data_IF_099481079486
#
_entry.id   IF_099481079486
#
_cell.length_a   1.000
_cell.length_b   1.000
_cell.length_c   1.000
_cell.angle_alpha   90.00
_cell.angle_beta   90.00
_cell.angle_gamma   90.00
#
_symmetry.space_group_name_H-M   'P 1'
#
loop_
_entity.id
_entity.type
_entity.pdbx_description
1 polymer ?
#
# COMPACT_ATOMS: atom_id res chain seq x y z
N UNK A 1 -18.96 5.11 56.27
CA UNK A 1 -18.00 4.24 55.32
C UNK A 1 -16.63 3.98 56.09
N UNK A 2 -16.26 2.91 56.33
CA UNK A 2 -15.29 2.71 57.53
C UNK A 2 -14.23 2.55 56.53
N UNK A 3 -12.54 3.27 56.52
CA UNK A 3 -11.29 3.07 56.12
C UNK A 3 -11.24 2.58 54.92
N UNK A 4 -11.43 0.76 55.27
CA UNK A 4 -11.27 -0.10 54.37
C UNK A 4 -12.24 0.20 52.77
N UNK A 5 -13.44 0.22 53.01
CA UNK A 5 -14.33 0.56 52.08
C UNK A 5 -13.54 1.45 51.29
N UNK A 6 -13.46 2.91 51.79
CA UNK A 6 -12.63 4.06 50.97
C UNK A 6 -11.72 3.47 49.77
N UNK A 7 -10.49 3.06 50.43
CA UNK A 7 -9.63 2.22 50.07
C UNK A 7 -10.08 1.26 48.88
N UNK A 8 -10.77 0.53 49.24
CA UNK A 8 -11.26 -0.79 48.17
C UNK A 8 -12.16 0.18 46.81
N UNK A 9 -12.75 1.39 47.25
CA UNK A 9 -13.47 2.39 46.31
C UNK A 9 -12.52 2.67 45.42
N UNK A 10 -11.23 3.37 46.06
CA UNK A 10 -9.73 4.15 45.15
C UNK A 10 -9.24 3.34 44.56
N UNK A 11 -9.29 1.99 44.75
CA UNK A 11 -7.85 0.43 44.70
C UNK A 11 -9.21 0.51 43.08
N UNK A 12 -10.74 0.52 42.94
CA UNK A 12 -11.43 0.02 41.84
C UNK A 12 -11.64 1.07 41.08
N UNK A 13 -11.51 2.23 41.43
CA UNK A 13 -11.64 3.42 40.50
C UNK A 13 -10.71 3.71 39.57
N UNK A 14 -9.23 3.24 39.89
CA UNK A 14 -8.06 3.45 39.67
C UNK A 14 -7.99 2.20 38.62
N UNK A 15 -8.90 1.42 38.59
CA UNK A 15 -8.35 0.26 36.88
C UNK A 15 -9.75 0.70 36.15
N UNK A 16 -11.06 1.27 36.59
CA UNK A 16 -12.05 1.62 35.97
C UNK A 16 -12.17 2.66 35.38
N UNK A 17 -11.42 3.71 35.82
CA UNK A 17 -11.52 4.99 35.45
C UNK A 17 -10.98 5.00 33.77
N UNK A 18 -9.66 4.62 33.88
CA UNK A 18 -9.18 4.55 32.64
C UNK A 18 -10.06 3.84 31.46
N UNK A 19 -10.26 2.51 31.55
CA UNK A 19 -11.33 2.03 30.94
C UNK A 19 -12.41 2.93 30.45
N UNK A 20 -13.00 3.11 31.07
CA UNK A 20 -14.17 3.94 30.64
C UNK A 20 -13.83 4.90 29.90
N UNK A 21 -12.86 5.87 30.64
CA UNK A 21 -12.41 7.27 29.78
C UNK A 21 -12.29 6.34 27.93
N UNK A 22 -10.97 5.68 27.61
CA UNK A 22 -11.29 5.23 26.69
C UNK A 22 -12.19 5.02 25.55
N UNK A 23 -13.22 3.95 26.36
CA UNK A 23 -14.45 3.69 25.73
C UNK A 23 -15.08 5.00 25.62
N UNK A 24 -15.22 6.07 26.07
CA UNK A 24 -15.73 7.33 25.95
C UNK A 24 -15.05 8.26 24.86
N UNK A 25 -14.04 7.88 24.69
CA UNK A 25 -13.20 8.78 23.91
C UNK A 25 -13.46 7.84 22.19
N UNK A 26 -13.33 6.63 22.44
CA UNK A 26 -13.37 5.60 21.38
C UNK A 26 -14.57 5.98 20.29
N UNK A 27 -15.87 6.07 21.54
CA UNK A 27 -17.31 6.35 20.96
C UNK A 27 -17.59 7.74 20.68
N UNK A 28 -16.67 9.03 21.33
CA UNK A 28 -16.94 10.30 20.91
C UNK A 28 -16.05 10.26 19.54
N UNK A 29 -15.64 9.62 19.16
CA UNK A 29 -14.53 9.34 17.38
C UNK A 29 -12.78 10.43 18.05
N UNK A 30 -12.49 10.44 18.70
CA UNK A 30 -11.51 11.51 19.01
C UNK A 30 -10.47 9.99 18.57
N UNK A 31 -10.49 9.22 18.65
CA UNK A 31 -9.02 8.27 17.41
C UNK A 31 -9.79 7.98 16.43
N UNK A 32 -10.94 8.33 15.77
CA UNK A 32 -11.47 8.43 13.86
C UNK A 32 -10.38 9.36 13.61
N UNK A 33 -9.87 8.62 13.03
CA UNK A 33 -8.95 9.48 11.44
C UNK A 33 -7.53 9.64 12.27
N UNK A 34 -6.92 9.24 12.94
CA UNK A 34 -5.41 9.20 12.71
C UNK A 34 -4.98 8.76 11.62
N UNK A 35 -4.02 10.08 11.54
CA UNK A 35 -2.81 10.01 10.21
C UNK A 35 -2.38 8.75 10.37
N UNK A 36 -2.36 7.88 8.90
CA UNK A 36 -2.47 6.84 8.71
C UNK A 36 -1.23 6.41 8.62
N UNK A 37 -0.11 5.28 8.94
CA UNK A 37 1.41 5.49 8.43
C UNK A 37 1.94 5.58 7.15
N UNK A 38 1.06 4.91 6.31
CA UNK A 38 1.25 4.78 5.06
C UNK A 38 1.37 6.07 4.16
N UNK A 39 2.06 5.91 3.29
CA UNK A 39 2.44 7.12 2.98
C UNK A 39 1.45 7.59 1.41
N UNK A 40 1.11 6.17 1.07
CA UNK A 40 0.01 5.55 -0.29
C UNK A 40 -1.65 6.15 0.40
N UNK A 41 -2.41 6.33 -0.70
CA UNK A 41 -3.98 5.95 -0.30
C UNK A 41 -4.56 4.53 0.14
N UNK A 42 -4.65 4.41 1.39
CA UNK A 42 -5.38 3.15 1.78
C UNK A 42 -6.26 2.89 1.15
N UNK A 43 -6.98 1.42 0.90
CA UNK A 43 -7.91 1.18 0.27
C UNK A 43 -8.88 0.32 0.70
N UNK A 44 -10.13 0.92 1.52
CA UNK A 44 -10.27 0.56 2.57
C UNK A 44 -12.41 -0.11 2.12
N UNK A 45 -12.62 -0.74 1.63
CA UNK A 45 -12.13 -2.40 1.85
C UNK A 45 -11.03 -2.66 0.73
N UNK A 46 -9.81 -3.58 1.19
CA UNK A 46 -9.29 -4.01 -0.48
C UNK A 46 -9.74 -4.31 -1.85
N UNK A 47 -8.99 -4.08 -2.57
CA UNK A 47 -9.83 -4.46 -4.35
C UNK A 47 -8.93 -5.66 -4.48
N UNK A 48 -10.13 -6.90 -4.72
CA UNK A 48 -9.64 -8.21 -5.35
C UNK A 48 -9.12 -7.69 -7.31
N UNK A 49 -7.99 -8.59 -6.79
CA UNK A 49 -7.12 -8.57 -8.74
C UNK A 49 -6.54 -9.87 -8.55
N UNK A 50 -7.09 -10.80 -7.99
CA UNK A 50 -6.72 -12.31 -7.97
C UNK A 50 -6.30 -12.53 -9.35
N UNK A 51 -7.56 -12.63 -10.55
CA UNK A 51 -7.64 -13.05 -11.82
C UNK A 51 -6.75 -12.72 -12.16
N UNK A 52 -5.76 -10.82 -12.34
CA UNK A 52 -4.56 -10.33 -12.92
C UNK A 52 -3.04 -11.02 -12.60
N UNK A 53 -3.37 -11.89 -11.62
CA UNK A 53 -2.15 -12.43 -11.23
C UNK A 53 -1.65 -14.52 -11.27
N UNK A 54 -0.60 -14.62 -11.17
CA UNK A 54 -0.08 -16.13 -11.25
C UNK A 54 0.00 -16.25 -9.18
N UNK A 55 -0.83 -17.75 -9.04
CA UNK A 55 -0.65 -18.15 -7.67
C UNK A 55 1.20 -18.28 -7.77
N UNK A 56 2.17 -17.48 -7.91
CA UNK A 56 3.29 -17.58 -7.65
C UNK A 56 3.66 -16.62 -6.01
N UNK A 57 2.66 -16.27 -5.21
CA UNK A 57 2.39 -15.65 -3.84
C UNK A 57 3.70 -14.11 -3.44
N UNK A 58 3.78 -14.08 -4.77
CA UNK A 58 4.85 -12.54 -5.16
C UNK A 58 3.91 -11.27 -4.65
N UNK A 59 4.34 -10.00 -3.91
CA UNK A 59 3.57 -9.10 -3.83
C UNK A 59 3.78 -8.46 -5.14
N UNK A 60 2.74 -7.65 -5.49
CA UNK A 60 2.75 -6.43 -7.17
C UNK A 60 2.89 -5.36 -6.95
N UNK A 61 3.41 -4.56 -7.48
CA UNK A 61 4.07 -3.03 -7.74
C UNK A 61 3.21 -3.00 -8.78
N UNK A 62 2.09 -2.66 -8.95
CA UNK A 62 1.52 -2.69 -10.45
C UNK A 62 1.22 -1.23 -10.76
N UNK A 63 1.25 -0.74 -11.93
CA UNK A 63 1.10 0.08 -12.69
C UNK A 63 -0.02 -0.02 -13.70
N UNK A 64 -1.16 0.70 -13.38
CA UNK A 64 -2.21 0.82 -14.80
C UNK A 64 -1.99 1.60 -15.68
N UNK A 65 -1.52 1.30 -17.01
CA UNK A 65 -0.65 2.14 -18.31
C UNK A 65 -2.27 2.54 -18.67
N UNK A 66 -2.48 4.26 -19.18
CA UNK A 66 -3.51 4.61 -19.40
C UNK A 66 -3.07 4.32 -21.07
N UNK A 67 -4.54 4.81 -22.12
CA UNK A 67 -4.49 4.60 -23.39
C UNK A 67 -3.29 5.17 -24.17
N UNK A 68 -2.76 6.20 -23.79
CA UNK A 68 -1.74 7.19 -24.22
C UNK A 68 -0.41 7.24 -23.26
N UNK A 69 0.21 6.54 -23.45
CA UNK A 69 1.92 7.05 -22.24
C UNK A 69 2.25 8.22 -22.85
N UNK A 70 2.20 9.09 -21.94
CA UNK A 70 2.61 10.64 -21.73
C UNK A 70 3.76 10.63 -21.04
N UNK A 71 4.32 11.59 -20.79
CA UNK A 71 5.46 12.07 -19.44
C UNK A 71 5.18 11.28 -18.26
N UNK A 72 4.17 11.22 -17.61
CA UNK A 72 3.23 11.29 -15.96
C UNK A 72 3.71 9.56 -16.44
N UNK A 73 3.51 8.45 -17.60
CA UNK A 73 3.45 7.31 -17.56
C UNK A 73 4.76 6.76 -18.15
N UNK A 74 5.72 7.44 -18.71
CA UNK A 74 6.72 7.52 -18.41
C UNK A 74 7.93 7.17 -17.18
N UNK A 75 7.67 8.51 -16.60
CA UNK A 75 7.83 8.42 -15.15
C UNK A 75 7.45 7.59 -14.12
N UNK A 76 6.13 6.78 -14.57
CA UNK A 76 5.63 6.27 -13.71
C UNK A 76 5.92 4.33 -13.99
N UNK A 77 6.32 4.02 -15.34
CA UNK A 77 7.55 2.89 -15.20
C UNK A 77 8.91 2.92 -14.74
N UNK A 78 9.25 4.10 -15.44
CA UNK A 78 10.94 4.43 -14.44
C UNK A 78 10.79 4.29 -12.89
N UNK A 79 9.88 5.20 -12.62
CA UNK A 79 9.40 4.67 -10.80
C UNK A 79 9.57 3.48 -10.62
N UNK A 80 8.27 2.57 -10.87
CA UNK A 80 8.01 1.30 -10.82
C UNK A 80 9.47 0.51 -10.94
N UNK A 81 9.95 0.51 -11.97
CA UNK A 81 11.65 -0.54 -11.76
C UNK A 81 12.53 0.25 -10.43
N UNK A 82 12.68 1.52 -10.49
CA UNK A 82 13.38 1.98 -9.45
C UNK A 82 13.56 1.65 -8.60
N UNK A 83 12.02 1.99 -7.52
CA UNK A 83 11.37 1.37 -6.53
C UNK A 83 11.58 -0.19 -6.38
N UNK A 84 11.21 -1.32 -7.26
CA UNK A 84 11.84 -2.33 -7.34
C UNK A 84 13.28 -2.73 -7.02
N UNK A 85 14.32 -1.98 -7.56
CA UNK A 85 15.47 -2.25 -7.55
C UNK A 85 15.84 -1.84 -6.24
N UNK A 86 15.35 -0.59 -5.77
CA UNK A 86 15.81 -0.32 -4.41
C UNK A 86 15.35 -1.22 -3.12
N UNK A 87 14.16 -2.07 -3.29
CA UNK A 87 14.38 -2.88 -2.57
C UNK A 87 15.56 -4.11 -1.85
N UNK A 88 16.72 -4.19 -3.09
CA UNK A 88 17.79 -5.27 -2.85
C UNK A 88 17.52 -6.43 -2.38
N UNK A 89 18.31 -7.00 -0.92
CA UNK A 89 17.39 -8.33 -0.49
C UNK A 89 16.22 -8.73 -0.93
N UNK A 90 14.83 -7.90 -0.83
CA UNK A 90 13.46 -8.26 -1.14
C UNK A 90 13.24 -8.07 -2.21
N UNK A 91 13.96 -7.64 -3.19
CA UNK A 91 13.55 -7.73 -4.54
C UNK A 91 12.35 -9.13 -5.27
N UNK A 92 13.21 -10.25 -4.71
CA UNK A 92 12.78 -11.45 -5.19
C UNK A 92 11.46 -11.42 -4.67
N UNK A 93 10.93 -10.87 -3.89
CA UNK A 93 9.50 -11.33 -3.01
C UNK A 93 8.66 -10.14 -3.91
N UNK A 94 8.94 -9.59 -4.71
CA UNK A 94 8.18 -8.82 -5.61
C UNK A 94 8.14 -8.71 -6.84
N UNK A 95 7.15 -8.76 -7.53
CA UNK A 95 7.39 -8.52 -8.94
C UNK A 95 6.65 -7.14 -9.39
N UNK A 96 7.48 -6.66 -10.13
CA UNK A 96 6.94 -5.01 -11.07
C UNK A 96 5.92 -5.63 -11.95
N UNK A 97 4.65 -4.89 -12.23
CA UNK A 97 3.30 -5.55 -13.39
C UNK A 97 3.22 -4.36 -13.67
N UNK A 98 3.00 -4.31 -15.45
CA UNK A 98 2.55 -3.06 -15.75
C UNK A 98 1.65 -3.88 -16.61
N UNK A 99 0.10 -3.37 -16.40
CA UNK A 99 -1.08 -3.72 -16.83
C UNK A 99 -1.53 -2.98 -18.10
N UNK A 100 -1.51 -2.92 -19.21
CA UNK A 100 -2.12 -2.20 -20.19
C UNK A 100 -1.03 -3.59 -21.67
N UNK A 101 -1.18 -2.21 -23.14
CA UNK A 101 -0.54 -2.73 -24.18
C UNK A 101 0.73 -2.32 -23.68
N UNK A 102 1.77 -3.33 -23.74
CA UNK A 102 3.00 -2.99 -24.08
C UNK A 102 3.75 -2.24 -25.17
N UNK A 103 4.81 -1.20 -24.45
CA UNK A 103 5.73 -0.55 -25.63
C UNK A 103 6.27 -1.04 -26.58
N UNK A 104 6.27 -0.35 -27.46
CA UNK A 104 6.98 -0.94 -28.79
C UNK A 104 8.77 -1.55 -28.09
N UNK A 105 9.27 -0.65 -27.33
CA UNK A 105 10.52 -0.78 -26.88
C UNK A 105 10.44 -1.18 -25.40
N UNK A 106 10.31 -2.13 -25.12
CA UNK A 106 10.27 -3.09 -24.10
C UNK A 106 11.60 -3.20 -22.70
N UNK A 107 12.37 -2.81 -23.88
CA UNK A 107 13.45 -3.24 -23.49
C UNK A 107 14.41 -1.60 -22.91
N UNK A 108 13.47 -0.55 -22.77
CA UNK A 108 13.89 0.68 -22.19
C UNK A 108 13.38 0.77 -21.00
N UNK A 109 12.66 -0.64 -20.68
CA UNK A 109 12.40 -1.12 -18.89
C UNK A 109 12.45 -2.20 -18.15
N UNK A 110 14.18 -2.64 -18.09
CA UNK A 110 14.20 -4.07 -17.74
C UNK A 110 13.46 -4.58 -16.87
N UNK A 111 13.20 -5.61 -16.32
CA UNK A 111 12.78 -6.08 -15.07
C UNK A 111 11.13 -6.11 -14.82
N UNK A 112 10.40 -5.22 -15.51
CA UNK A 112 9.60 -5.34 -15.90
C UNK A 112 8.11 -5.99 -16.18
N UNK A 113 7.19 -7.17 -15.42
CA UNK A 113 6.31 -7.33 -16.76
C UNK A 113 5.12 -6.46 -17.24
N UNK A 114 4.71 -7.21 -18.67
CA UNK A 114 3.96 -7.02 -18.99
C UNK A 114 3.02 -7.57 -18.98
N UNK A 115 1.35 -7.42 -18.83
CA UNK A 115 0.61 -7.98 -19.18
C UNK A 115 -0.92 -7.42 -19.70
N UNK A 116 -2.05 -7.77 -20.96
CA UNK A 116 -2.72 -7.24 -21.04
C UNK A 116 -3.87 -7.01 -20.04
N UNK A 117 -5.10 -6.47 -20.17
CA UNK A 117 -6.64 -6.91 -20.04
C UNK A 117 -6.21 -6.05 -18.18
N UNK A 118 -6.09 -5.00 -18.54
CA UNK A 118 -7.02 -4.05 -16.82
C UNK A 118 -8.20 -3.88 -17.02
N UNK A 119 -9.21 -4.16 -17.54
CA UNK A 119 -10.25 -4.53 -17.52
C UNK A 119 -11.21 -5.49 -16.73
N UNK A 120 -10.26 -6.39 -16.04
CA UNK A 120 -10.82 -7.23 -15.16
C UNK A 120 -10.95 -7.11 -13.83
N UNK A 121 -10.10 -5.75 -13.27
CA UNK A 121 -10.18 -5.80 -12.00
C UNK A 121 -10.29 -4.19 -12.05
N UNK A 122 -10.92 -3.91 -10.68
CA UNK A 122 -11.55 -2.53 -10.45
C UNK A 122 -9.98 -1.58 -10.21
N UNK A 123 -9.30 -1.58 -10.83
CA UNK A 123 -7.98 -0.71 -11.26
C UNK A 123 -8.45 0.49 -11.93
N UNK A 124 -7.89 1.75 -11.59
CA UNK A 124 -8.69 3.02 -12.46
C UNK A 124 -6.61 3.03 -13.82
N UNK A 125 -6.62 3.37 -14.55
CA UNK A 125 -5.66 3.51 -15.60
C UNK A 125 -5.21 5.10 -14.78
N UNK A 126 -3.68 5.15 -15.27
CA UNK A 126 -2.79 5.53 -14.66
C UNK A 126 -2.75 5.98 -13.15
N UNK A 127 -2.60 5.02 -13.06
CA UNK A 127 -2.26 4.77 -11.11
C UNK A 127 -1.75 3.36 -10.73
N UNK A 128 -0.59 3.61 -9.52
CA UNK A 128 0.49 2.73 -9.17
C UNK A 128 -0.74 2.07 -7.78
N UNK A 129 0.16 0.92 -7.65
CA UNK A 129 -1.18 -0.19 -6.83
C UNK A 129 0.13 -0.95 -5.71
N UNK A 130 -0.33 -1.36 -4.57
CA UNK A 130 0.94 -2.27 -4.15
C UNK A 130 -0.34 -3.77 -3.87
N UNK A 131 -0.09 -4.97 -4.21
CA UNK A 131 -1.07 -5.90 -3.58
C UNK A 131 -0.32 -6.96 -2.90
N UNK A 132 -0.87 -7.54 -2.52
CA UNK A 132 -0.44 -8.61 -1.63
C UNK A 132 -0.05 -10.20 -2.61
N UNK A 133 0.61 -11.03 -1.78
CA UNK A 133 0.44 -12.46 -2.54
C UNK A 133 -0.61 -12.91 -2.36
N UNK A 134 -1.75 -12.64 -2.14
CA UNK A 134 -3.13 -13.33 -2.44
C UNK A 134 -4.09 -12.51 -3.50
N UNK A 135 -3.32 -11.32 -4.23
CA UNK A 135 -4.03 -10.39 -5.12
C UNK A 135 -4.99 -9.64 -4.41
N UNK A 136 -4.89 -9.00 -3.10
CA UNK A 136 -5.39 -8.11 -2.87
C UNK A 136 -5.05 -6.82 -2.91
N UNK A 137 -5.02 -6.08 -3.75
CA UNK A 137 -4.63 -4.56 -3.63
C UNK A 137 -4.97 -3.17 -2.11
N UNK A 138 -4.19 -2.95 -2.08
CA UNK A 138 -4.19 -2.32 -0.38
C UNK A 138 -3.82 -0.47 -0.35
N UNK A 139 -3.24 -0.56 -1.15
CA UNK A 139 -2.44 0.65 -1.27
C UNK A 139 -2.17 1.31 -2.89
N UNK A 140 -2.67 2.94 -2.80
CA UNK A 140 -2.79 3.15 -4.45
C UNK A 140 -2.17 4.63 -4.30
N UNK A 141 -1.36 4.86 -5.17
CA UNK A 141 -0.66 5.83 -5.40
C UNK A 141 -0.56 6.86 -6.92
N UNK A 142 -0.42 8.33 -6.63
CA UNK A 142 -1.14 8.79 -8.08
C UNK A 142 0.39 9.63 -8.67
N UNK A 143 0.45 9.30 -10.15
CA UNK A 143 1.75 9.70 -11.13
C UNK A 143 1.63 10.93 -10.67
N UNK A 144 2.42 11.17 -11.19
CA UNK A 144 3.50 12.74 -11.48
C UNK A 144 4.34 12.92 -12.52
N UNK A 145 4.59 14.16 -12.99
CA UNK A 145 5.10 14.30 -13.56
C UNK A 145 6.11 14.77 -13.83
N UNK A 146 6.56 15.83 -12.83
CA UNK A 146 7.86 16.68 -12.39
C UNK A 146 8.73 15.06 -11.66
N UNK A 147 10.09 15.27 -12.50
CA UNK A 147 10.94 14.26 -12.05
C UNK A 147 11.34 14.12 -10.17
N UNK A 148 11.52 15.35 -9.84
CA UNK A 148 11.80 15.41 -8.65
C UNK A 148 10.64 15.08 -7.55
N UNK A 149 9.27 14.89 -8.00
CA UNK A 149 7.67 14.62 -7.32
C UNK A 149 7.95 12.96 -7.90
N UNK A 150 7.86 12.92 -8.31
CA UNK A 150 8.29 11.25 -8.57
C UNK A 150 9.44 10.34 -8.26
N UNK A 151 10.61 11.07 -7.84
CA UNK A 151 11.29 10.40 -6.88
C UNK A 151 10.79 10.23 -5.62
N UNK A 152 10.00 11.35 -5.05
CA UNK A 152 9.69 10.81 -3.95
C UNK A 152 8.25 9.93 -3.67
N UNK A 153 7.89 10.01 -5.19
CA UNK A 153 6.89 8.89 -5.02
C UNK A 153 7.50 7.46 -4.63
N UNK A 154 8.28 7.25 -5.27
CA UNK A 154 8.98 5.93 -5.49
C UNK A 154 9.63 5.85 -3.96
N UNK A 155 10.46 6.75 -3.24
CA UNK A 155 10.69 6.75 -2.19
C UNK A 155 9.65 6.21 -1.06
N UNK A 156 8.17 6.58 -1.39
CA UNK A 156 6.98 6.61 -0.64
C UNK A 156 6.27 5.14 -0.49
N UNK A 157 6.39 4.73 -2.03
CA UNK A 157 6.21 3.42 -2.31
C UNK A 157 7.33 2.22 -1.87
N UNK A 158 8.37 2.86 -1.95
CA UNK A 158 9.47 1.97 -1.31
C UNK A 158 9.35 1.62 0.61
N UNK A 159 9.25 2.65 1.01
CA UNK A 159 8.91 2.78 2.55
C UNK A 159 7.38 1.84 3.25
N UNK A 160 6.67 1.87 2.14
CA UNK A 160 5.01 1.44 2.24
C UNK A 160 5.78 -0.49 2.51
N UNK A 161 5.97 -0.21 1.04
CA UNK A 161 6.74 -2.08 0.83
C UNK A 161 7.67 -2.55 1.96
N UNK A 162 9.02 -1.82 1.97
CA UNK A 162 9.44 -2.47 3.33
C UNK A 162 8.86 -2.81 4.32
N UNK A 163 7.85 -1.69 5.07
CA UNK A 163 7.25 -2.07 5.87
C UNK A 163 6.25 -3.62 6.25
N UNK A 164 5.38 -3.54 4.84
CA UNK A 164 4.57 -4.33 4.16
C UNK A 164 5.17 -6.07 4.68
N UNK A 165 6.31 -5.88 3.54
CA UNK A 165 7.18 -7.11 3.92
C UNK A 165 7.96 -7.44 4.87
N UNK A 166 8.28 -6.56 5.92
CA UNK A 166 8.45 -6.88 7.41
C UNK A 166 7.77 -7.43 7.88
N UNK A 167 5.98 -7.84 7.99
CA UNK A 167 5.11 -7.95 8.03
C UNK A 167 4.44 -9.06 7.70
N UNK A 168 4.86 -9.21 6.22
CA UNK A 168 4.50 -10.46 5.43
C UNK A 168 5.68 -11.60 6.11
N UNK A 169 4.75 -12.77 6.15
CA UNK A 169 5.90 -14.16 5.95
C UNK A 169 5.56 -15.10 4.81
N UNK A 170 4.58 -14.51 3.53
CA UNK A 170 4.64 -14.82 2.41
C UNK A 170 4.93 -13.77 1.13
N UNK A 171 5.38 -14.50 0.20
CA UNK A 171 6.09 -13.73 -0.31
C UNK A 171 7.58 -13.76 -0.12
#
# INVERSE_FOLDING_TARGET
MSRQHRLLLVFLALFILPIVLAQVAFMAGWLKGGATVNKGELINPPLSAQALFEDDHLWRLVYVMPASCQAACQESLYILGQTHLALGKEMDRVQPLVLGKAPTQVTDYPGLAFKGGAATAPLQPGQLYIADPRGFVMLRYLPVQDRQQSLRLGKDMLTDLKKLLKQSQIG
#
